data_IF_431285294371
#
_entry.id   IF_431285294371
#
_cell.length_a   1.000
_cell.length_b   1.000
_cell.length_c   1.000
_cell.angle_alpha   90.00
_cell.angle_beta   90.00
_cell.angle_gamma   90.00
#
_symmetry.space_group_name_H-M   'P 1'
#
loop_
_entity.id
_entity.type
_entity.pdbx_description
1 polymer ?
#
# COMPACT_ATOMS: atom_id res chain seq x y z
N UNK A 1 -14.99 53.54 -29.13
CA UNK A 1 -14.84 54.43 -28.41
C UNK A 1 -13.77 54.32 -27.14
N UNK A 2 -12.06 55.23 -27.65
CA UNK A 2 -11.66 55.60 -26.45
C UNK A 2 -10.80 54.86 -25.23
N UNK A 3 -9.76 54.16 -25.50
CA UNK A 3 -8.65 54.02 -24.60
C UNK A 3 -7.94 55.39 -24.26
N UNK A 4 -8.25 55.50 -22.74
CA UNK A 4 -6.93 56.43 -21.89
C UNK A 4 -5.78 55.49 -21.25
N UNK A 5 -4.61 56.78 -21.34
CA UNK A 5 -3.65 56.20 -20.96
C UNK A 5 -2.92 55.65 -19.74
N UNK A 6 -2.46 54.68 -19.50
CA UNK A 6 -2.26 54.74 -18.13
C UNK A 6 -1.24 55.76 -17.25
N UNK A 7 -2.04 56.04 -15.81
CA UNK A 7 -1.05 57.33 -15.18
C UNK A 7 0.18 56.68 -14.65
N UNK A 8 1.31 57.03 -14.81
CA UNK A 8 2.49 57.31 -13.91
C UNK A 8 2.48 57.06 -12.45
N UNK A 9 3.08 56.17 -12.50
CA UNK A 9 3.00 55.80 -10.58
C UNK A 9 4.80 56.03 -9.99
N UNK A 10 4.51 57.09 -9.15
CA UNK A 10 6.22 57.87 -9.01
C UNK A 10 6.75 56.61 -8.01
N UNK A 11 7.91 56.43 -8.51
CA UNK A 11 8.90 55.98 -7.15
C UNK A 11 9.50 56.86 -6.10
N UNK A 12 8.95 56.69 -5.30
CA UNK A 12 9.35 57.34 -3.84
C UNK A 12 10.76 56.73 -3.48
N UNK A 13 11.98 56.65 -3.39
CA UNK A 13 13.29 56.43 -3.08
C UNK A 13 13.14 56.82 -1.49
N UNK A 14 13.41 56.04 -0.57
CA UNK A 14 13.07 55.97 0.88
C UNK A 14 14.09 55.02 1.52
N UNK A 15 14.75 55.85 1.97
CA UNK A 15 16.75 55.17 2.58
C UNK A 15 16.77 54.18 3.23
N UNK A 16 18.25 53.85 3.25
CA UNK A 16 18.65 52.73 3.99
C UNK A 16 18.41 52.63 5.80
N UNK A 17 18.12 51.44 6.22
CA UNK A 17 18.12 51.16 7.20
C UNK A 17 19.23 50.04 7.34
N UNK A 18 20.54 49.90 7.52
CA UNK A 18 21.23 48.39 7.79
C UNK A 18 20.34 47.49 8.97
N UNK A 19 19.47 46.68 9.03
CA UNK A 19 18.97 45.72 9.95
C UNK A 19 20.39 44.95 9.91
N UNK A 20 21.22 44.39 11.22
CA UNK A 20 21.55 43.69 11.33
C UNK A 20 21.16 42.33 11.78
N UNK A 21 21.49 41.44 10.74
CA UNK A 21 21.48 40.15 11.00
C UNK A 21 22.05 39.68 12.36
N UNK A 22 21.21 39.46 13.04
CA UNK A 22 21.20 38.84 14.52
C UNK A 22 21.63 37.22 14.08
N UNK A 23 22.55 36.76 14.27
CA UNK A 23 22.80 35.20 13.80
C UNK A 23 22.11 34.77 15.02
N UNK A 24 21.40 33.85 14.50
CA UNK A 24 20.81 32.99 15.19
C UNK A 24 21.83 32.14 15.51
N UNK A 25 22.01 31.25 17.05
CA UNK A 25 23.00 30.64 17.03
C UNK A 25 22.19 29.21 16.66
N UNK A 26 23.53 28.55 15.68
CA UNK A 26 23.01 26.94 15.26
C UNK A 26 22.92 26.36 16.54
N UNK A 27 22.14 26.17 17.08
CA UNK A 27 21.64 25.26 18.00
C UNK A 27 21.59 23.95 17.50
N UNK A 28 22.62 22.97 18.40
CA UNK A 28 22.93 21.88 18.01
C UNK A 28 21.39 20.99 17.85
N UNK A 29 20.75 20.45 16.72
CA UNK A 29 19.90 19.28 16.01
C UNK A 29 20.50 18.15 16.98
N UNK A 30 20.00 18.31 18.20
CA UNK A 30 19.55 17.14 18.54
C UNK A 30 19.23 16.30 17.90
N UNK A 31 19.02 15.46 17.28
CA UNK A 31 18.75 14.25 16.36
C UNK A 31 17.59 13.85 17.47
N UNK A 32 16.34 14.52 18.00
CA UNK A 32 15.22 13.89 18.40
C UNK A 32 14.37 12.67 17.80
N UNK A 33 14.60 11.84 17.31
CA UNK A 33 14.24 10.13 16.51
C UNK A 33 12.38 10.58 16.97
N UNK A 34 11.54 10.33 15.60
CA UNK A 34 10.52 10.93 15.67
C UNK A 34 9.33 9.74 15.99
N UNK A 35 8.21 10.17 16.79
CA UNK A 35 7.58 9.29 17.63
C UNK A 35 7.17 8.25 17.11
N UNK A 36 7.05 8.34 15.68
CA UNK A 36 6.32 7.02 14.50
C UNK A 36 7.88 6.27 15.17
N UNK A 37 8.65 6.77 14.66
CA UNK A 37 10.14 5.55 14.42
C UNK A 37 10.38 5.13 15.60
N UNK A 38 10.52 5.79 16.50
CA UNK A 38 10.84 5.42 18.17
C UNK A 38 9.67 3.90 18.84
N UNK A 39 8.53 4.29 18.09
CA UNK A 39 7.74 3.01 18.43
C UNK A 39 7.89 1.86 17.59
N UNK A 40 8.45 2.54 16.23
CA UNK A 40 8.66 1.07 14.91
C UNK A 40 10.01 0.62 15.34
N UNK A 41 10.80 1.47 15.91
CA UNK A 41 11.94 0.58 16.44
C UNK A 41 12.12 -0.01 17.84
N UNK A 42 11.14 0.25 19.00
CA UNK A 42 10.44 -0.87 19.55
C UNK A 42 9.80 -2.31 19.21
N UNK A 43 8.94 -1.91 18.47
CA UNK A 43 8.10 -3.25 17.20
C UNK A 43 9.58 -4.11 16.82
N UNK A 44 10.34 -3.34 16.36
CA UNK A 44 11.51 -4.06 15.75
C UNK A 44 12.59 -4.86 16.45
N UNK A 45 12.74 -4.01 17.45
CA UNK A 45 13.56 -5.04 18.77
C UNK A 45 12.59 -6.29 19.17
N UNK A 46 11.79 -5.57 19.35
CA UNK A 46 10.48 -7.03 19.67
C UNK A 46 10.77 -8.41 18.73
N UNK A 47 10.52 -8.32 17.51
CA UNK A 47 10.77 -8.97 16.34
C UNK A 47 12.31 -9.16 16.51
N UNK A 48 12.94 -8.89 16.36
CA UNK A 48 14.63 -9.64 16.58
C UNK A 48 15.13 -10.28 17.78
N UNK A 49 14.09 -10.03 19.04
CA UNK A 49 14.38 -10.92 19.77
C UNK A 49 13.95 -12.22 19.53
N UNK A 50 13.15 -12.61 18.89
CA UNK A 50 12.15 -13.79 18.50
C UNK A 50 12.65 -14.40 17.32
N UNK A 51 13.04 -13.70 16.38
CA UNK A 51 13.12 -13.93 14.67
C UNK A 51 14.57 -13.12 14.20
N UNK A 52 15.44 -14.57 13.56
CA UNK A 52 16.82 -14.03 12.92
C UNK A 52 16.54 -14.51 11.86
N UNK A 53 15.49 -13.40 11.00
CA UNK A 53 15.15 -13.93 9.36
C UNK A 53 15.33 -12.19 8.76
N UNK A 54 15.62 -12.01 7.77
CA UNK A 54 16.01 -11.13 7.28
C UNK A 54 15.03 -11.91 5.45
N UNK A 55 13.76 -11.22 5.28
CA UNK A 55 13.35 -11.27 4.39
C UNK A 55 14.14 -10.31 2.90
N UNK A 56 13.48 -10.86 1.68
CA UNK A 56 14.18 -10.29 0.05
C UNK A 56 12.49 -9.36 0.27
N UNK A 57 11.59 -10.07 0.16
CA UNK A 57 10.36 -9.79 -0.35
C UNK A 57 9.30 -9.89 0.56
N UNK A 58 8.36 -8.55 0.70
CA UNK A 58 7.54 -8.65 1.70
C UNK A 58 6.12 -8.93 1.01
N UNK A 59 5.27 -9.34 1.45
CA UNK A 59 4.30 -10.03 0.68
C UNK A 59 2.46 -9.59 1.92
N UNK A 60 1.70 -8.90 1.34
CA UNK A 60 0.66 -8.30 2.30
C UNK A 60 -0.73 -9.41 1.47
N UNK A 61 -0.92 -10.43 2.19
CA UNK A 61 -2.28 -11.01 1.63
C UNK A 61 -3.87 -10.07 2.00
N UNK A 62 -4.39 -9.93 1.11
CA UNK A 62 -5.75 -9.20 0.67
C UNK A 62 -6.90 -10.96 1.33
N UNK A 63 -7.89 -10.33 1.29
CA UNK A 63 -8.92 -11.26 1.63
C UNK A 63 -9.35 -12.85 0.27
N UNK A 64 -9.60 -13.68 0.89
CA UNK A 64 -9.20 -14.98 0.29
C UNK A 64 -8.15 -15.47 -0.33
N UNK A 65 -6.87 -15.02 0.39
CA UNK A 65 -5.55 -15.93 -0.22
C UNK A 65 -4.54 -15.98 1.51
N UNK A 66 -5.62 -15.94 2.94
CA UNK A 66 -4.88 -15.99 3.63
C UNK A 66 -4.37 -17.63 4.08
N UNK A 67 -5.06 -18.36 3.42
CA UNK A 67 -4.27 -19.92 3.48
C UNK A 67 -2.96 -20.03 2.34
N UNK A 68 -2.89 -19.16 2.01
CA UNK A 68 -1.36 -18.75 0.75
C UNK A 68 -0.11 -18.91 1.63
N UNK A 69 -0.08 -18.49 2.95
CA UNK A 69 1.06 -18.11 4.05
C UNK A 69 1.25 -19.76 4.33
N UNK A 70 -0.01 -20.99 4.43
CA UNK A 70 0.28 -21.86 5.35
C UNK A 70 0.84 -23.35 4.29
N UNK A 71 1.04 -22.72 3.07
CA UNK A 71 1.35 -23.55 1.67
C UNK A 71 3.32 -23.37 1.45
N UNK A 72 3.63 -22.20 2.29
CA UNK A 72 5.03 -22.29 1.58
C UNK A 72 5.93 -23.07 2.96
N UNK A 73 7.13 -23.15 2.43
CA UNK A 73 8.05 -23.59 3.74
C UNK A 73 8.06 -22.63 4.72
N UNK A 74 7.55 -22.70 5.86
CA UNK A 74 7.53 -21.64 6.78
C UNK A 74 8.68 -22.00 7.60
N UNK A 75 9.54 -21.17 7.60
CA UNK A 75 10.75 -21.07 9.01
C UNK A 75 9.98 -20.41 10.48
N UNK A 76 9.26 -19.56 10.28
CA UNK A 76 9.04 -18.73 11.62
C UNK A 76 7.36 -18.14 12.14
N UNK A 77 6.75 -18.11 12.84
CA UNK A 77 5.53 -17.27 12.98
C UNK A 77 5.43 -15.93 13.85
N UNK A 78 5.36 -14.75 13.76
CA UNK A 78 4.77 -14.24 14.83
C UNK A 78 3.55 -12.97 15.06
N UNK A 79 2.74 -13.86 15.74
CA UNK A 79 1.52 -12.90 16.10
C UNK A 79 1.67 -11.73 16.67
N UNK A 80 0.45 -10.67 15.70
CA UNK A 80 0.62 -9.32 16.12
C UNK A 80 0.18 -8.72 17.77
N UNK A 81 -0.21 -9.88 18.24
CA UNK A 81 -0.38 -9.46 19.79
C UNK A 81 0.82 -10.01 20.39
N UNK A 82 1.77 -10.24 19.77
CA UNK A 82 3.32 -10.70 20.85
C UNK A 82 4.24 -9.14 20.70
N UNK A 83 3.68 -8.32 19.61
CA UNK A 83 4.46 -7.15 19.52
C UNK A 83 4.00 -6.28 20.35
N UNK A 84 4.50 -5.58 21.12
CA UNK A 84 4.28 -4.66 22.12
C UNK A 84 3.36 -3.40 21.23
N UNK A 85 1.88 -2.74 21.60
CA UNK A 85 1.69 -1.50 20.89
C UNK A 85 1.34 -1.78 19.16
N UNK A 86 1.63 -2.78 18.68
CA UNK A 86 1.36 -3.32 17.36
C UNK A 86 -0.34 -3.42 17.29
N UNK A 87 -1.07 -3.01 16.07
CA UNK A 87 -2.57 -3.39 15.89
C UNK A 87 -2.53 -4.44 15.53
N UNK A 88 -3.85 -5.16 15.72
CA UNK A 88 -4.13 -6.47 15.86
C UNK A 88 -5.63 -5.90 14.86
N UNK A 89 -5.78 -6.90 13.92
CA UNK A 89 -6.71 -7.12 12.94
C UNK A 89 -7.76 -7.84 13.34
N UNK A 90 -8.90 -7.34 13.50
CA UNK A 90 -10.46 -7.75 13.90
C UNK A 90 -10.98 -8.68 12.62
N UNK A 91 -10.49 -8.09 11.60
CA UNK A 91 -11.69 -9.02 10.52
C UNK A 91 -11.37 -10.47 10.42
N UNK A 92 -12.77 -11.02 10.36
CA UNK A 92 -13.01 -12.37 9.90
C UNK A 92 -12.14 -12.87 9.59
N UNK A 93 -11.36 -14.05 9.36
CA UNK A 93 -10.75 -14.61 8.46
C UNK A 93 -9.36 -14.35 8.48
N UNK A 94 -8.45 -13.43 8.82
CA UNK A 94 -7.25 -12.58 9.26
C UNK A 94 -6.85 -13.01 10.69
N UNK A 95 -5.69 -13.81 10.03
CA UNK A 95 -4.91 -14.58 11.16
C UNK A 95 -4.29 -13.60 12.13
N UNK A 96 -3.90 -12.27 11.69
CA UNK A 96 -3.22 -11.50 12.68
C UNK A 96 -1.77 -11.80 12.79
N UNK A 97 -0.73 -11.99 12.00
CA UNK A 97 0.16 -12.72 12.19
C UNK A 97 1.30 -12.33 11.08
N UNK A 98 2.80 -11.72 11.07
CA UNK A 98 3.91 -12.25 10.28
C UNK A 98 4.39 -13.35 10.09
N UNK A 99 4.26 -14.14 8.72
CA UNK A 99 4.96 -15.53 8.61
C UNK A 99 5.90 -15.54 7.36
N UNK A 100 7.28 -15.81 8.15
CA UNK A 100 8.31 -16.00 7.66
C UNK A 100 8.68 -17.09 6.97
N UNK A 101 9.39 -17.29 5.69
CA UNK A 101 9.76 -18.79 5.18
C UNK A 101 10.17 -18.39 3.84
N UNK A 102 9.70 -19.02 2.79
CA UNK A 102 10.79 -19.54 1.41
C UNK A 102 9.56 -19.62 0.11
N UNK A 103 9.72 -18.83 -0.60
CA UNK A 103 8.91 -18.76 -1.80
C UNK A 103 9.40 -19.37 -2.87
N UNK A 104 9.98 -20.62 -3.12
CA UNK A 104 11.04 -21.21 -3.82
C UNK A 104 11.92 -21.37 -2.85
N UNK A 105 13.07 -20.07 -3.73
CA UNK A 105 14.44 -20.11 -2.74
C UNK A 105 14.54 -18.64 -2.06
N UNK A 106 13.09 -17.69 -2.48
CA UNK A 106 13.14 -16.47 -2.09
C UNK A 106 12.77 -16.40 -0.47
N UNK A 107 13.30 -15.34 0.62
CA UNK A 107 13.04 -15.37 1.45
C UNK A 107 11.99 -14.60 1.93
N UNK A 108 10.65 -14.64 2.58
CA UNK A 108 9.44 -14.00 2.38
C UNK A 108 8.97 -13.86 3.54
N UNK A 109 8.55 -12.13 3.73
CA UNK A 109 8.07 -11.86 5.43
C UNK A 109 6.09 -11.77 4.97
N UNK A 110 5.35 -12.75 4.89
CA UNK A 110 3.87 -12.51 4.67
C UNK A 110 3.19 -11.87 5.83
N UNK A 111 2.70 -11.16 5.64
CA UNK A 111 1.62 -10.46 6.40
C UNK A 111 0.35 -11.00 6.35
N UNK A 112 0.07 -12.09 7.40
CA UNK A 112 -0.82 -13.01 6.90
C UNK A 112 -2.72 -12.41 8.00
N UNK A 113 -2.88 -11.32 6.98
CA UNK A 113 -4.30 -10.49 8.11
C UNK A 113 -3.66 -8.88 8.04
N UNK A 114 -4.40 -8.44 7.43
CA UNK A 114 -4.19 -7.01 7.17
C UNK A 114 -5.17 -6.12 8.23
N UNK A 115 -4.66 -4.86 8.76
CA UNK A 115 -5.28 -4.09 9.73
C UNK A 115 -6.32 -2.73 8.55
N UNK A 116 -7.22 -2.86 8.29
CA UNK A 116 -7.92 -1.76 7.72
C UNK A 116 -7.96 -0.27 9.00
N UNK A 117 -8.38 0.74 7.86
CA UNK A 117 -8.86 2.51 8.57
C UNK A 117 -10.11 2.19 9.43
N UNK A 118 -11.32 1.07 8.71
CA UNK A 118 -12.27 1.18 8.68
C UNK A 118 -12.46 0.30 10.13
N UNK A 119 -11.65 -0.62 10.58
CA UNK A 119 -11.04 -0.45 11.80
C UNK A 119 -10.89 0.13 13.55
N UNK A 120 -10.95 1.21 13.00
CA UNK A 120 -11.12 2.19 13.87
C UNK A 120 -9.37 3.00 14.28
N UNK A 121 -8.62 2.16 13.43
CA UNK A 121 -7.08 2.26 13.75
C UNK A 121 -6.70 3.55 12.71
N UNK A 122 -5.85 4.43 13.75
CA UNK A 122 -5.25 5.39 12.76
C UNK A 122 -4.52 5.45 11.89
N UNK A 123 -4.37 5.65 11.06
CA UNK A 123 -3.63 6.05 9.40
C UNK A 123 -1.87 5.55 10.20
N UNK A 124 -1.63 5.93 10.63
CA UNK A 124 -0.04 5.50 10.98
C UNK A 124 -0.19 3.90 11.98
N UNK A 125 -1.14 4.02 12.41
CA UNK A 125 -1.23 2.04 12.91
C UNK A 125 -1.41 1.26 11.08
N UNK A 126 -2.52 1.60 10.88
CA UNK A 126 -3.00 0.72 9.71
C UNK A 126 -1.18 0.57 8.73
N UNK A 127 -0.42 1.72 8.50
CA UNK A 127 0.86 0.82 8.06
C UNK A 127 2.01 1.11 8.30
N UNK A 128 1.64 0.55 10.18
CA UNK A 128 2.82 0.30 11.01
C UNK A 128 3.65 -1.19 10.63
N UNK A 129 2.96 -2.35 10.24
CA UNK A 129 3.20 -3.32 9.48
C UNK A 129 4.12 -3.22 8.17
N UNK A 130 3.95 -2.57 7.63
CA UNK A 130 4.65 -1.92 6.16
C UNK A 130 5.94 -1.50 7.04
N UNK A 131 5.93 -0.78 7.25
CA UNK A 131 7.54 0.21 7.83
C UNK A 131 7.98 -0.91 8.58
N UNK A 132 7.47 -1.79 9.41
CA UNK A 132 8.51 -2.95 10.01
C UNK A 132 8.78 -3.83 9.18
N UNK A 133 7.96 -4.48 8.21
CA UNK A 133 8.48 -5.46 7.17
C UNK A 133 9.62 -4.17 6.26
N UNK A 134 10.02 -3.25 6.19
CA UNK A 134 10.95 -2.17 5.67
C UNK A 134 12.08 -2.61 6.44
N UNK A 135 12.19 -2.26 8.19
CA UNK A 135 13.31 -2.48 9.10
C UNK A 135 13.48 -3.78 9.38
N UNK A 136 12.75 -4.78 8.41
CA UNK A 136 12.91 -6.44 8.61
C UNK A 136 13.99 -6.46 7.51
N UNK A 137 14.36 -5.84 6.70
CA UNK A 137 15.12 -6.22 5.66
C UNK A 137 14.36 -5.92 4.23
N UNK A 138 13.50 -6.00 3.90
CA UNK A 138 12.33 -6.52 2.80
C UNK A 138 13.04 -5.32 1.93
N UNK A 139 12.76 -5.33 0.55
CA UNK A 139 13.19 -4.28 -0.60
C UNK A 139 12.11 -3.95 -1.08
N UNK A 140 11.27 -5.22 -1.73
CA UNK A 140 10.03 -5.24 -2.23
C UNK A 140 8.39 -5.42 -1.47
N UNK A 141 8.11 -4.63 -2.01
CA UNK A 141 6.37 -5.07 -1.25
C UNK A 141 5.66 -5.51 -2.51
N UNK A 142 5.26 -6.73 -1.75
CA UNK A 142 3.66 -7.02 -3.12
C UNK A 142 2.46 -7.12 -2.25
N UNK A 143 1.75 -6.46 -3.11
CA UNK A 143 0.51 -6.14 -2.20
C UNK A 143 -0.54 -6.72 -3.10
N UNK A 144 -1.60 -7.60 -2.40
CA UNK A 144 -2.94 -8.49 -3.03
C UNK A 144 -3.85 -7.81 -1.78
N UNK A 145 -4.99 -7.75 -2.93
CA UNK A 145 -6.46 -7.69 -2.30
C UNK A 145 -7.50 -7.93 -3.27
N UNK A 146 -8.67 -8.03 -2.04
CA UNK A 146 -9.95 -7.80 -3.25
C UNK A 146 -10.57 -6.79 -3.72
N UNK A 147 -11.29 -6.73 -4.81
CA UNK A 147 -11.44 -5.19 -4.97
C UNK A 147 -12.85 -5.84 -6.32
N UNK A 148 -13.63 -4.93 -5.62
CA UNK A 148 -14.79 -4.00 -6.78
C UNK A 148 -14.27 -3.55 -8.22
N UNK A 149 -14.88 -4.56 -9.47
CA UNK A 149 -14.38 -4.01 -11.27
C UNK A 149 -15.42 -2.98 -10.70
N UNK A 150 -15.04 -1.65 -11.22
CA UNK A 150 -15.48 -0.03 -11.81
C UNK A 150 -15.53 0.07 -13.22
N UNK A 151 -14.39 -0.91 -14.16
CA UNK A 151 -14.23 -1.19 -15.37
C UNK A 151 -15.15 -1.74 -16.10
N UNK A 152 -15.73 -1.68 -16.91
CA UNK A 152 -17.28 -2.17 -17.66
C UNK A 152 -16.84 -3.64 -18.40
N UNK A 153 -15.53 -3.97 -18.45
CA UNK A 153 -14.60 -4.82 -19.07
C UNK A 153 -13.89 -5.83 -18.53
N UNK A 154 -14.09 -5.44 -17.25
CA UNK A 154 -13.77 -6.00 -15.78
C UNK A 154 -14.94 -7.65 -15.90
N UNK A 155 -14.32 -8.68 -15.14
CA UNK A 155 -15.15 -9.44 -14.47
C UNK A 155 -15.21 -9.91 -13.42
N UNK A 156 -16.32 -10.59 -12.57
CA UNK A 156 -15.57 -11.10 -11.14
C UNK A 156 -15.00 -12.59 -11.94
N UNK A 157 -13.69 -12.02 -10.39
CA UNK A 157 -12.99 -13.52 -10.92
C UNK A 157 -11.37 -12.90 -11.57
N UNK A 158 -11.57 -11.96 -12.72
CA UNK A 158 -10.12 -11.14 -13.20
C UNK A 158 -9.22 -10.76 -11.85
N UNK A 159 -8.31 -10.92 -12.34
CA UNK A 159 -6.96 -10.24 -11.97
C UNK A 159 -6.68 -8.48 -12.48
N UNK A 160 -6.12 -7.87 -11.63
CA UNK A 160 -5.79 -6.88 -12.53
C UNK A 160 -4.29 -6.29 -11.71
N UNK A 161 -3.62 -6.32 -12.58
CA UNK A 161 -2.12 -5.44 -12.11
C UNK A 161 -2.13 -4.03 -11.83
N UNK A 162 -1.94 -3.93 -10.74
CA UNK A 162 -1.96 -2.01 -10.23
C UNK A 162 -0.99 -1.70 -10.75
N UNK A 163 -1.50 -0.22 -11.66
CA UNK A 163 -0.49 0.24 -12.58
C UNK A 163 -0.46 1.92 -11.86
N UNK A 164 -1.92 2.48 -11.41
CA UNK A 164 -1.49 3.34 -10.45
C UNK A 164 -2.69 3.63 -9.46
N UNK A 165 -2.85 4.24 -8.23
CA UNK A 165 -3.49 4.87 -7.38
C UNK A 165 -4.18 6.01 -7.44
N UNK A 166 -5.68 5.95 -6.50
CA UNK A 166 -6.36 7.29 -6.31
C UNK A 166 -6.69 6.96 -4.78
N UNK A 167 -5.90 7.82 -3.47
CA UNK A 167 -6.35 6.95 -1.91
C UNK A 167 -7.05 8.39 -2.23
N UNK A 168 -8.69 8.25 -1.55
CA UNK A 168 -9.76 9.22 -0.88
C UNK A 168 -9.38 8.92 0.52
N UNK A 169 -8.52 7.78 0.83
CA UNK A 169 -8.06 7.69 2.84
C UNK A 169 -7.34 8.72 2.93
N UNK A 170 -7.20 8.68 3.80
CA UNK A 170 -6.45 9.78 5.02
C UNK A 170 -4.78 9.20 4.61
N UNK A 171 -4.23 10.38 4.15
CA UNK A 171 -2.32 9.91 3.89
C UNK A 171 -2.03 9.30 5.45
N UNK A 172 -0.75 8.54 4.89
CA UNK A 172 -0.17 7.99 6.23
C UNK A 172 0.39 9.02 6.45
N UNK A 173 1.51 10.38 5.76
CA UNK A 173 2.32 11.02 5.94
C UNK A 173 1.61 12.57 6.27
N UNK A 174 0.73 12.10 6.62
CA UNK A 174 0.01 13.44 7.65
C UNK A 174 0.48 13.36 8.94
N UNK A 175 0.92 14.91 9.17
CA UNK A 175 1.88 15.42 10.84
C UNK A 175 2.81 15.36 10.62
N UNK A 176 3.88 15.21 11.80
CA UNK A 176 5.11 15.05 11.70
C UNK A 176 5.62 14.03 10.55
N UNK A 177 7.27 14.27 10.19
CA UNK A 177 7.69 13.54 8.80
C UNK A 177 8.61 13.06 10.13
N UNK A 178 8.91 11.58 9.41
CA UNK A 178 9.79 10.49 10.07
C UNK A 178 10.93 10.61 9.34
N UNK A 179 11.59 11.26 9.33
CA UNK A 179 12.93 11.80 8.46
C UNK A 179 13.78 10.77 8.12
N UNK A 180 14.34 9.27 9.30
CA UNK A 180 14.56 8.02 9.29
C UNK A 180 14.13 7.35 8.38
N UNK A 181 12.66 7.51 8.21
CA UNK A 181 11.76 6.62 6.82
C UNK A 181 11.91 7.57 5.89
N UNK A 182 12.32 8.07 5.02
CA UNK A 182 12.02 9.15 4.19
C UNK A 182 11.68 10.16 4.21
N UNK A 183 11.64 11.57 2.81
CA UNK A 183 11.90 12.36 2.76
C UNK A 183 10.45 13.13 3.02
N UNK A 184 10.10 14.19 3.45
CA UNK A 184 8.37 14.74 3.88
C UNK A 184 7.95 14.71 2.45
N UNK A 185 8.86 15.16 1.12
CA UNK A 185 7.28 15.04 -0.01
C UNK A 185 8.00 14.30 -1.19
N UNK A 186 7.60 12.64 -0.68
CA UNK A 186 7.97 11.85 -1.70
C UNK A 186 7.65 11.34 -3.33
N UNK A 187 8.67 11.10 -4.18
CA UNK A 187 7.64 11.26 -5.86
C UNK A 187 7.02 9.86 -5.77
N UNK A 188 5.79 9.79 -6.38
CA UNK A 188 4.66 9.56 -6.29
C UNK A 188 4.62 8.48 -7.69
N UNK A 189 5.70 9.59 -8.62
CA UNK A 189 5.24 8.69 -10.34
C UNK A 189 5.45 7.75 -10.36
N UNK A 190 6.31 6.79 -9.75
CA UNK A 190 6.39 5.39 -10.13
C UNK A 190 5.96 4.74 -8.86
N UNK A 191 4.70 5.18 -8.06
CA UNK A 191 4.41 4.36 -6.79
C UNK A 191 4.23 2.99 -6.84
N UNK A 192 3.56 2.51 -8.66
CA UNK A 192 4.09 1.33 -8.62
C UNK A 192 4.99 0.48 -9.89
N UNK A 193 6.14 0.01 -9.37
CA UNK A 193 7.49 0.04 -9.85
C UNK A 193 7.20 -0.25 -11.26
N UNK A 194 7.88 -0.13 -11.99
CA UNK A 194 7.57 -0.17 -14.15
C UNK A 194 8.16 -1.87 -13.76
N UNK A 195 9.39 -1.66 -13.45
CA UNK A 195 10.33 -2.67 -13.71
C UNK A 195 9.70 -4.08 -12.87
N UNK A 196 9.04 -4.07 -12.31
CA UNK A 196 8.32 -5.05 -11.07
C UNK A 196 7.17 -5.68 -11.83
N UNK A 197 6.52 -4.49 -12.34
CA UNK A 197 5.05 -5.00 -12.86
C UNK A 197 5.37 -5.27 -14.26
N UNK A 198 6.45 -4.89 -15.05
CA UNK A 198 6.80 -5.95 -16.12
C UNK A 198 7.09 -7.26 -16.04
N UNK A 199 7.71 -7.56 -14.78
CA UNK A 199 7.92 -9.30 -14.60
C UNK A 199 6.85 -9.84 -13.84
N UNK A 200 5.68 -9.13 -13.44
CA UNK A 200 4.65 -9.67 -12.84
C UNK A 200 3.58 -9.71 -14.65
N UNK A 201 3.68 -9.24 -15.26
CA UNK A 201 2.88 -9.03 -16.50
C UNK A 201 3.59 -10.38 -17.16
N UNK A 202 4.82 -9.95 -17.57
CA UNK A 202 5.27 -10.86 -18.39
C UNK A 202 5.21 -13.00 -17.54
N UNK A 203 5.29 -12.71 -16.57
CA UNK A 203 4.78 -14.23 -15.25
C UNK A 203 3.71 -14.62 -16.05
N UNK A 204 2.63 -13.30 -15.88
CA UNK A 204 0.70 -13.78 -16.35
C UNK A 204 1.08 -14.18 -17.88
N UNK A 205 1.82 -13.66 -18.47
CA UNK A 205 1.79 -14.34 -20.27
C UNK A 205 2.44 -15.36 -20.09
N UNK A 206 3.46 -16.07 -19.41
CA UNK A 206 4.23 -17.27 -19.39
C UNK A 206 3.25 -18.36 -18.97
N UNK A 207 2.66 -18.45 -17.61
CA UNK A 207 1.12 -18.38 -17.56
C UNK A 207 0.11 -18.85 -17.84
N UNK A 208 -0.06 -18.51 -19.21
CA UNK A 208 -1.49 -18.33 -19.82
C UNK A 208 -2.64 -17.85 -18.80
N UNK A 209 -1.94 -16.63 -18.28
CA UNK A 209 -3.13 -16.19 -17.12
C UNK A 209 -3.88 -14.85 -17.36
N UNK A 210 -4.72 -14.88 -18.14
CA UNK A 210 -5.36 -13.42 -18.49
C UNK A 210 -5.01 -12.03 -17.30
N UNK A 211 -4.69 -11.42 -17.56
CA UNK A 211 -4.38 -9.89 -16.71
C UNK A 211 -4.58 -8.59 -16.82
N UNK A 212 -5.36 -8.31 -16.14
CA UNK A 212 -5.66 -6.79 -16.78
C UNK A 212 -4.74 -5.88 -15.99
N UNK A 213 -5.27 -4.11 -16.11
CA UNK A 213 -4.11 -3.86 -15.91
C UNK A 213 -4.89 -2.01 -15.59
N UNK A 214 -4.82 -1.62 -14.58
CA UNK A 214 -5.38 -0.34 -14.22
C UNK A 214 -4.95 0.54 -12.86
N UNK A 215 -6.22 1.40 -13.14
CA UNK A 215 -5.76 2.11 -11.40
C UNK A 215 -6.84 1.79 -10.28
N UNK A 216 -6.21 1.54 -9.50
CA UNK A 216 -6.97 0.96 -7.80
C UNK A 216 -7.13 2.24 -7.29
N UNK A 217 -8.23 2.61 -6.65
CA UNK A 217 -9.06 3.85 -6.04
C UNK A 217 -9.08 3.06 -4.17
N UNK A 218 -8.97 3.77 -3.34
CA UNK A 218 -9.31 3.66 -1.97
C UNK A 218 -9.77 4.55 -1.08
N UNK A 219 -11.25 3.94 -1.01
CA UNK A 219 -12.28 4.42 -0.01
C UNK A 219 -11.98 3.97 1.36
N UNK A 220 -12.83 4.57 2.21
CA UNK A 220 -12.55 4.29 4.04
C UNK A 220 -12.89 3.25 4.20
N UNK A 221 -14.09 2.48 3.58
CA UNK A 221 -15.44 1.76 3.71
C UNK A 221 -15.86 2.03 5.52
N UNK A 222 -16.73 1.08 6.16
CA UNK A 222 -16.82 -0.16 6.03
C UNK A 222 -17.87 -0.55 4.93
N UNK A 223 -18.82 0.37 4.73
CA UNK A 223 -19.78 0.55 3.37
C UNK A 223 -19.48 -0.18 2.55
N UNK A 224 -19.94 -0.83 1.37
CA UNK A 224 -19.80 -0.54 0.05
C UNK A 224 -20.41 0.70 -0.40
N UNK A 225 -19.75 1.08 -1.80
CA UNK A 225 -20.10 2.35 -2.52
C UNK A 225 -21.36 2.17 -2.84
N UNK A 226 -22.13 3.13 -2.94
CA UNK A 226 -23.63 3.82 -3.65
C UNK A 226 -23.26 3.54 -5.21
N UNK A 227 -24.24 3.48 -5.86
CA UNK A 227 -23.90 3.46 -7.22
C UNK A 227 -23.69 4.73 -8.12
N UNK A 228 -24.15 5.66 -6.93
CA UNK A 228 -23.48 6.84 -7.29
C UNK A 228 -22.01 7.14 -7.22
N UNK A 229 -21.27 6.62 -6.29
CA UNK A 229 -20.18 6.82 -5.97
C UNK A 229 -19.41 5.86 -6.94
N UNK A 230 -20.07 4.63 -7.41
CA UNK A 230 -19.01 3.94 -7.93
C UNK A 230 -18.89 4.64 -9.69
N UNK A 231 -20.13 5.58 -9.78
CA UNK A 231 -20.07 6.38 -11.50
C UNK A 231 -19.06 7.38 -11.02
N UNK A 232 -19.25 8.06 -9.99
CA UNK A 232 -17.83 9.23 -9.51
C UNK A 232 -16.36 8.30 -9.37
N UNK A 233 -16.15 7.77 -9.22
CA UNK A 233 -14.75 7.06 -8.90
C UNK A 233 -14.54 6.56 -10.13
N UNK A 234 -15.21 6.07 -11.14
CA UNK A 234 -15.11 5.58 -12.57
C UNK A 234 -14.83 6.94 -13.41
N UNK A 235 -15.90 8.08 -13.22
CA UNK A 235 -15.28 9.18 -13.29
C UNK A 235 -13.87 10.21 -13.34
N UNK A 236 -13.82 9.83 -12.25
CA UNK A 236 -12.14 9.84 -11.72
C UNK A 236 -10.68 9.04 -12.52
N UNK A 237 -11.15 8.16 -13.02
CA UNK A 237 -10.60 7.29 -13.97
C UNK A 237 -10.01 5.63 -13.51
N UNK A 238 -10.87 5.23 -12.19
CA UNK A 238 -10.71 4.03 -11.26
C UNK A 238 -10.97 3.18 -12.25
N UNK A 239 -10.19 2.04 -11.80
CA UNK A 239 -10.76 0.87 -12.51
C UNK A 239 -11.25 -0.40 -11.37
N UNK A 240 -10.43 0.05 -10.09
CA UNK A 240 -11.25 -1.04 -9.29
C UNK A 240 -11.30 -0.16 -7.46
N UNK A 241 -11.98 -1.00 -7.00
CA UNK A 241 -12.57 0.24 -5.77
C UNK A 241 -12.12 -1.22 -4.71
N UNK A 242 -11.62 -0.46 -3.60
CA UNK A 242 -11.65 -1.53 -2.01
C UNK A 242 -10.88 -0.58 -0.88
N UNK A 243 -10.97 -1.10 0.29
CA UNK A 243 -11.09 0.00 1.01
C UNK A 243 -9.31 -0.13 1.89
N UNK A 244 -8.39 -0.21 1.20
CA UNK A 244 -6.78 -0.52 1.57
C UNK A 244 -5.78 -0.64 0.63
N UNK A 245 -4.66 -1.02 1.28
CA UNK A 245 -3.61 -1.17 -0.50
C UNK A 245 -2.86 0.13 -0.78
N UNK A 246 -3.76 1.74 -1.00
CA UNK A 246 -2.88 2.77 -1.36
C UNK A 246 -2.62 3.50 -0.25
N UNK A 247 -3.22 3.45 0.68
CA UNK A 247 -2.15 3.70 2.28
C UNK A 247 -1.01 3.24 2.09
N UNK A 248 -1.13 1.92 2.30
CA UNK A 248 0.22 0.63 2.02
C UNK A 248 1.26 0.94 1.12
N UNK A 249 0.72 1.38 0.20
CA UNK A 249 1.76 1.91 -0.95
C UNK A 249 2.28 3.24 -0.82
N UNK A 250 1.68 4.03 -0.09
CA UNK A 250 2.27 5.35 -0.16
C UNK A 250 3.72 5.35 0.63
N UNK A 251 3.44 4.12 2.17
CA UNK A 251 4.02 4.31 3.28
C UNK A 251 5.08 4.02 2.78
N UNK A 252 4.90 2.79 2.02
CA UNK A 252 6.12 1.76 1.32
C UNK A 252 6.87 2.71 0.83
N UNK A 253 6.43 3.46 -0.06
CA UNK A 253 7.57 3.91 -1.26
C UNK A 253 7.97 5.00 -0.41
N UNK A 254 7.47 5.82 0.06
CA UNK A 254 8.18 6.57 1.43
C UNK A 254 8.87 6.15 2.30
N UNK A 255 8.88 4.60 2.47
CA UNK A 255 10.30 4.73 3.41
C UNK A 255 11.46 3.70 2.67
N UNK A 256 11.07 3.54 0.79
CA UNK A 256 12.00 3.57 -0.13
C UNK A 256 11.77 1.87 -0.09
N UNK A 257 10.61 1.37 -0.07
CA UNK A 257 10.87 -0.12 -0.85
C UNK A 257 10.00 0.38 -2.18
N UNK A 258 10.14 -0.54 -3.08
CA UNK A 258 9.78 -0.99 -4.75
C UNK A 258 8.44 -2.18 -4.25
N UNK A 259 7.13 -1.01 -4.64
CA UNK A 259 5.75 -1.77 -4.63
C UNK A 259 5.34 -2.37 -5.95
N UNK A 260 4.95 -3.44 -5.77
CA UNK A 260 3.75 -4.27 -7.18
C UNK A 260 2.83 -4.38 -6.07
N UNK A 261 1.61 -4.95 -6.82
CA UNK A 261 0.45 -4.89 -6.72
C UNK A 261 -0.57 -5.73 -7.57
N UNK A 262 -1.77 -6.31 -6.95
CA UNK A 262 -2.44 -7.28 -7.71
C UNK A 262 -3.62 -7.55 -7.15
N UNK A 263 -4.93 -7.09 -7.86
CA UNK A 263 -6.17 -7.29 -7.30
C UNK A 263 -6.94 -8.59 -7.98
N UNK A 264 -7.53 -8.95 -6.87
CA UNK A 264 -8.63 -9.94 -7.22
C UNK A 264 -9.76 -9.46 -7.60
N UNK A 265 -10.52 -9.05 -8.56
CA UNK A 265 -11.86 -8.50 -9.22
C UNK A 265 -12.81 -9.38 -8.27
N UNK A 266 -12.81 -9.60 -7.15
CA UNK A 266 -13.74 -10.05 -6.15
C UNK A 266 -15.74 -10.10 -6.60
N UNK A 267 -15.89 -9.01 -7.28
CA UNK A 267 -16.99 -8.68 -7.41
C UNK A 267 -16.97 -7.50 -8.55
N UNK A 268 -18.20 -7.59 -9.44
CA UNK A 268 -18.31 -6.05 -10.10
C UNK A 268 -19.27 -4.89 -8.82
N UNK A 269 -18.42 -3.68 -8.98
CA UNK A 269 -18.74 -3.14 -8.08
C UNK A 269 -20.15 -2.38 -8.30
N UNK A 270 -21.03 -2.07 -7.07
CA UNK A 270 -21.84 -1.29 -6.94
C UNK A 270 -22.98 -0.92 -7.92
N UNK A 271 -24.21 -0.74 -8.91
CA UNK A 271 -24.49 -0.76 -9.33
C UNK A 271 -24.19 -0.46 -11.18
N UNK A 272 -23.26 -1.97 -11.12
CA UNK A 272 -22.39 -2.59 -12.77
C UNK A 272 -23.55 -3.27 -13.17
N UNK A 273 -23.97 -4.70 -11.76
CA UNK A 273 -25.10 -5.43 -12.33
C UNK A 273 -25.99 -4.62 -11.45
N UNK A 274 -27.34 -5.52 -11.66
CA UNK A 274 -28.52 -5.16 -11.19
C UNK A 274 -29.02 -6.14 -9.94
N UNK A 275 -27.35 -7.05 -9.53
CA UNK A 275 -27.12 -7.76 -7.92
C UNK A 275 -27.26 -6.90 -7.41
N UNK A 276 -27.67 -7.08 -6.14
CA UNK A 276 -27.32 -6.54 -4.96
C UNK A 276 -25.86 -7.06 -4.10
N UNK A 277 -24.70 -5.88 -3.69
CA UNK A 277 -23.87 -7.15 -2.99
C UNK A 277 -23.88 -7.90 -2.03
N UNK A 278 -23.30 -8.36 -1.67
CA UNK A 278 -22.84 -9.44 -0.51
C UNK A 278 -21.73 -9.51 -0.36
N UNK A 279 -21.26 -9.93 0.81
CA UNK A 279 -19.94 -10.34 1.50
C UNK A 279 -19.83 -12.24 0.69
N UNK A 280 -20.75 -12.73 1.05
CA UNK A 280 -21.06 -13.99 0.55
C UNK A 280 -20.27 -14.12 -0.76
N UNK A 281 -21.27 -13.70 -1.76
CA UNK A 281 -20.68 -13.72 -3.12
C UNK A 281 -19.22 -13.50 -3.40
N UNK A 282 -18.31 -12.16 -2.73
CA UNK A 282 -16.75 -11.90 -2.66
C UNK A 282 -15.88 -12.82 -2.60
N UNK A 283 -16.68 -13.68 -1.28
CA UNK A 283 -15.87 -14.65 -0.90
C UNK A 283 -15.70 -15.69 -1.91
N UNK A 284 -17.14 -16.28 -2.20
CA UNK A 284 -17.29 -17.76 -2.93
C UNK A 284 -16.31 -17.19 -4.47
N UNK A 285 -16.66 -15.84 -5.08
CA UNK A 285 -15.59 -15.72 -6.58
C UNK A 285 -14.29 -15.73 -5.79
N UNK A 286 -14.00 -14.92 -4.79
CA UNK A 286 -12.31 -15.35 -4.52
C UNK A 286 -11.50 -16.57 -4.03
N UNK A 287 -12.66 -17.22 -3.23
CA UNK A 287 -12.20 -19.24 -3.48
C UNK A 287 -12.16 -19.78 -4.84
N UNK A 288 -12.83 -19.10 -5.58
CA UNK A 288 -12.96 -20.07 -6.76
C UNK A 288 -11.26 -19.43 -7.40
N UNK A 289 -11.50 -17.90 -7.67
CA UNK A 289 -10.11 -17.67 -7.99
C UNK A 289 -8.68 -17.52 -7.66
N UNK A 290 -8.63 -18.12 -6.27
CA UNK A 290 -7.71 -18.36 -5.22
C UNK A 290 -6.67 -19.11 -5.91
N UNK A 291 -6.77 -20.48 -6.34
CA UNK A 291 -5.88 -21.70 -6.87
C UNK A 291 -4.91 -20.74 -8.09
N UNK A 292 -5.50 -19.89 -8.65
CA UNK A 292 -5.00 -19.48 -10.31
C UNK A 292 -4.26 -18.26 -9.85
N UNK A 293 -4.92 -17.16 -8.82
CA UNK A 293 -3.97 -16.33 -7.92
C UNK A 293 -2.97 -16.72 -7.41
N UNK A 294 -3.34 -17.74 -6.95
CA UNK A 294 -2.04 -18.20 -5.82
C UNK A 294 -0.60 -18.90 -7.19
N UNK A 295 -1.40 -19.05 -8.02
CA UNK A 295 0.03 -19.84 -9.31
C UNK A 295 0.58 -18.20 -9.54
N UNK A 296 -0.09 -17.40 -9.73
CA UNK A 296 0.18 -16.10 -10.16
C UNK A 296 1.32 -15.55 -8.90
N UNK A 297 1.34 -15.44 -7.96
CA UNK A 297 1.65 -14.81 -6.91
C UNK A 297 3.03 -15.28 -6.86
N UNK A 298 2.96 -16.79 -6.57
CA UNK A 298 4.48 -17.34 -6.12
C UNK A 298 5.26 -17.45 -7.43
N UNK A 299 4.52 -17.38 -8.36
CA UNK A 299 5.67 -17.31 -9.86
C UNK A 299 6.16 -15.98 -9.57
N UNK A 300 5.38 -14.90 -9.68
CA UNK A 300 5.54 -13.81 -9.79
C UNK A 300 6.92 -13.44 -8.34
N UNK A 301 6.67 -13.89 -7.25
CA UNK A 301 7.70 -13.77 -5.64
C UNK A 301 8.79 -14.12 -6.73
N UNK A 302 8.91 -15.46 -7.07
CA UNK A 302 10.17 -16.52 -7.34
C UNK A 302 10.94 -15.58 -8.37
N UNK A 303 10.06 -14.94 -9.05
CA UNK A 303 11.14 -14.33 -10.46
C UNK A 303 11.35 -12.70 -9.82
N UNK A 304 10.53 -12.09 -9.20
CA UNK A 304 10.94 -10.65 -8.21
C UNK A 304 12.21 -10.84 -7.22
N UNK A 305 11.88 -11.85 -6.37
CA UNK A 305 13.49 -12.10 -6.01
C UNK A 305 14.47 -12.37 -6.74
N UNK A 306 14.54 -12.68 -8.10
CA UNK A 306 15.61 -13.13 -8.74
C UNK A 306 16.44 -11.90 -9.41
N UNK A 307 15.41 -11.11 -9.55
CA UNK A 307 15.51 -9.03 -9.88
C UNK A 307 16.00 -8.65 -9.45
N UNK A 308 16.31 -9.04 -7.50
CA UNK A 308 17.07 -7.96 -6.90
C UNK A 308 18.39 -7.70 -7.21
N UNK A 309 18.88 -6.86 -7.37
CA UNK A 309 20.37 -6.36 -7.53
C UNK A 309 21.60 -6.92 -6.38
#
# INVERSE_FOLDING_TARGET
MLFGPPSEILLRKTGKTSRERRDAPAGSMTDKMSKIYERLQKCYECFKAKIDFVPDVALVLGSGLGDYADGIKIEAALDYSEIEGFPVSTVSGHKGRFVFGYVGDVKVVIMQGRVHYYEGYKMEDVVLPIRLMKLMGAKILFLTNAAGGVNFDYHAGDFMLISDQICMAPSPLIGENADELGVRFPDMSNIYDRDLRDIVRNTAKELDIPLQEGVYIQLTGPNYESPAEIRMVRTLGADAVGMSTACEAIAANHAGLKVVGISCISNMACGITDKPLTHAEVQETADRAAPLFKKLVTESVIRLGKAQP
#
